data_IF_579448033801
#
_entry.id   IF_579448033801
#
_cell.length_a   1.000
_cell.length_b   1.000
_cell.length_c   1.000
_cell.angle_alpha   90.00
_cell.angle_beta   90.00
_cell.angle_gamma   90.00
#
_symmetry.space_group_name_H-M   'P 1'
#
loop_
_entity.id
_entity.type
_entity.pdbx_description
1 polymer ?
#
# COMPACT_ATOMS: atom_id res chain seq x y z
N UNK A 1 1.09 -18.78 18.61
CA UNK A 1 -0.16 -17.89 17.99
C UNK A 1 -0.32 -18.32 17.06
N UNK A 2 -1.53 -18.64 16.39
CA UNK A 2 -1.23 -19.45 15.43
C UNK A 2 -2.16 -18.56 14.07
N UNK A 3 -0.88 -18.29 13.54
CA UNK A 3 -0.95 -17.85 12.30
C UNK A 3 -1.70 -18.85 11.04
N UNK A 4 -2.49 -17.98 10.67
CA UNK A 4 -4.17 -18.70 9.93
C UNK A 4 -3.36 -19.08 8.37
N UNK A 5 -2.72 -19.99 7.55
CA UNK A 5 -2.18 -20.29 7.11
C UNK A 5 -3.40 -20.91 6.03
N UNK A 6 -3.93 -20.55 4.96
CA UNK A 6 -5.23 -21.34 4.24
C UNK A 6 -3.91 -22.00 2.79
N UNK A 7 -3.92 -23.23 2.70
CA UNK A 7 -3.42 -24.23 1.78
C UNK A 7 -4.23 -24.23 0.87
N UNK A 8 -4.14 -23.73 -0.49
CA UNK A 8 -5.27 -24.20 -1.68
C UNK A 8 -4.28 -25.43 -2.57
N UNK A 9 -4.37 -26.63 -2.43
CA UNK A 9 -4.20 -27.43 -3.00
C UNK A 9 -4.46 -27.89 -4.32
N UNK A 10 -3.39 -27.69 -5.79
CA UNK A 10 -3.29 -28.43 -6.32
C UNK A 10 -2.56 -29.34 -6.97
N UNK A 11 -3.25 -30.35 -7.38
CA UNK A 11 -3.11 -31.74 -8.00
C UNK A 11 -2.35 -31.85 -9.49
N UNK A 12 -1.82 -31.85 -9.61
CA UNK A 12 -0.96 -31.36 -11.13
C UNK A 12 -1.09 -33.57 -10.94
N UNK A 13 -1.75 -34.51 -11.57
CA UNK A 13 -1.30 -35.99 -11.95
C UNK A 13 -0.55 -35.73 -13.54
N UNK A 14 0.44 -36.40 -13.26
CA UNK A 14 1.40 -36.50 -14.39
C UNK A 14 1.20 -38.13 -14.51
N UNK A 15 0.90 -38.81 -16.04
CA UNK A 15 0.76 -40.04 -16.11
C UNK A 15 2.63 -40.18 -17.25
N UNK A 16 3.31 -40.99 -16.49
CA UNK A 16 4.50 -40.99 -17.44
C UNK A 16 4.20 -42.20 -17.96
N UNK A 17 4.15 -42.50 -19.12
CA UNK A 17 4.09 -44.40 -19.29
C UNK A 17 5.61 -44.45 -19.96
N UNK A 18 6.54 -45.20 -19.14
CA UNK A 18 7.84 -45.94 -19.67
C UNK A 18 7.66 -46.49 -20.74
N UNK A 19 8.02 -46.30 -21.91
CA UNK A 19 8.21 -47.23 -23.01
C UNK A 19 9.09 -48.90 -22.80
N UNK A 20 8.23 -49.33 -22.11
CA UNK A 20 8.80 -50.82 -22.24
C UNK A 20 8.53 -51.28 -23.84
N UNK A 21 9.87 -52.29 -23.97
CA UNK A 21 10.04 -52.94 -25.68
C UNK A 21 9.02 -54.06 -25.43
N UNK A 22 8.60 -54.77 -24.57
CA UNK A 22 7.62 -56.11 -24.34
C UNK A 22 6.62 -55.91 -24.74
N UNK A 23 6.21 -56.48 -25.79
CA UNK A 23 4.87 -57.27 -26.31
C UNK A 23 3.39 -57.84 -25.88
N UNK A 24 3.94 -57.86 -24.09
CA UNK A 24 3.09 -58.95 -23.70
C UNK A 24 3.02 -58.19 -22.00
N UNK A 25 2.22 -57.41 -22.13
CA UNK A 25 1.85 -56.28 -20.79
C UNK A 25 0.07 -56.25 -20.49
N UNK A 26 -0.70 -56.50 -19.83
CA UNK A 26 -1.60 -56.52 -19.49
C UNK A 26 -2.72 -55.28 -19.30
N UNK A 27 -3.12 -55.06 -20.11
CA UNK A 27 -4.05 -53.80 -20.08
C UNK A 27 -4.86 -53.33 -18.31
N UNK A 28 -4.15 -52.15 -17.54
CA UNK A 28 -4.04 -51.59 -16.54
C UNK A 28 -5.82 -51.64 -16.12
N UNK A 29 -6.62 -52.35 -15.43
CA UNK A 29 -8.12 -52.05 -15.59
C UNK A 29 -8.71 -51.48 -14.50
N UNK A 30 -9.76 -50.69 -14.89
CA UNK A 30 -10.30 -49.13 -13.97
C UNK A 30 -10.23 -49.45 -12.78
N UNK A 31 -10.30 -50.09 -12.15
CA UNK A 31 -10.32 -50.66 -10.37
C UNK A 31 -8.99 -50.74 -10.20
N UNK A 32 -7.64 -50.40 -11.06
CA UNK A 32 -6.73 -50.14 -10.33
C UNK A 32 -7.08 -48.89 -10.13
N UNK A 33 -6.86 -47.94 -10.69
CA UNK A 33 -7.18 -46.75 -10.84
C UNK A 33 -7.82 -46.00 -9.95
N UNK A 34 -8.78 -46.46 -9.79
CA UNK A 34 -10.11 -46.19 -8.50
C UNK A 34 -8.87 -46.99 -7.08
N UNK A 35 -8.45 -47.68 -7.11
CA UNK A 35 -7.99 -48.11 -5.72
C UNK A 35 -7.13 -47.29 -5.70
N UNK A 36 -6.33 -46.37 -6.50
CA UNK A 36 -5.01 -45.73 -6.34
C UNK A 36 -5.58 -44.32 -6.20
N UNK A 37 -6.75 -43.57 -6.31
CA UNK A 37 -7.32 -42.50 -6.09
C UNK A 37 -7.71 -43.11 -4.57
N UNK A 38 -8.48 -43.83 -4.13
CA UNK A 38 -8.98 -44.18 -2.57
C UNK A 38 -7.93 -44.01 -2.12
N UNK A 39 -6.95 -44.23 -2.22
CA UNK A 39 -5.96 -44.34 -1.14
C UNK A 39 -5.02 -42.69 -1.13
N UNK A 40 -4.95 -42.31 -2.47
CA UNK A 40 -5.07 -40.70 -2.15
C UNK A 40 -5.55 -39.92 -1.36
N UNK A 41 -6.99 -40.26 -0.98
CA UNK A 41 -7.69 -39.55 -0.43
C UNK A 41 -7.52 -39.93 1.06
N UNK A 42 -6.81 -41.04 1.62
CA UNK A 42 -6.55 -41.45 2.79
C UNK A 42 -5.08 -41.09 3.00
N UNK A 43 -4.27 -40.63 2.13
CA UNK A 43 -3.04 -39.65 2.54
C UNK A 43 -3.08 -37.97 2.60
N UNK A 44 -4.22 -37.92 2.00
CA UNK A 44 -4.43 -36.42 2.22
C UNK A 44 -4.81 -36.31 3.75
N UNK A 45 -5.02 -37.05 4.55
CA UNK A 45 -5.67 -37.01 5.76
C UNK A 45 -4.61 -37.32 7.28
N UNK A 46 -2.94 -37.35 6.38
CA UNK A 46 -1.76 -37.81 7.05
C UNK A 46 -0.24 -37.27 6.71
N UNK A 47 -0.66 -36.08 6.21
CA UNK A 47 0.59 -34.97 5.47
C UNK A 47 2.21 -35.51 6.02
N UNK A 48 1.96 -36.14 4.83
CA UNK A 48 3.61 -36.79 4.58
C UNK A 48 4.12 -35.93 3.20
N UNK A 49 5.38 -35.66 3.42
CA UNK A 49 6.07 -34.75 2.67
C UNK A 49 6.88 -35.29 1.24
N UNK A 50 6.70 -36.75 1.00
CA UNK A 50 7.18 -36.95 -0.45
C UNK A 50 6.97 -38.20 -0.75
N UNK A 51 6.37 -39.57 -1.61
CA UNK A 51 6.42 -40.74 -1.77
C UNK A 51 6.19 -41.46 -3.24
N UNK A 52 8.10 -42.22 -3.56
CA UNK A 52 7.96 -42.44 -4.89
C UNK A 52 7.43 -43.79 -4.80
N UNK A 53 6.17 -44.09 -5.61
CA UNK A 53 6.00 -45.44 -6.16
C UNK A 53 6.66 -46.57 -7.28
N UNK A 54 7.01 -47.61 -6.96
CA UNK A 54 7.34 -48.74 -8.59
C UNK A 54 6.21 -49.24 -8.40
N UNK A 55 5.84 -49.15 -9.16
CA UNK A 55 4.69 -50.66 -9.84
C UNK A 55 5.07 -50.89 -11.54
N UNK A 56 5.05 -51.81 -11.80
CA UNK A 56 5.79 -52.54 -12.53
C UNK A 56 5.00 -51.64 -14.11
N UNK A 57 5.96 -51.11 -14.32
CA UNK A 57 5.95 -49.79 -15.89
C UNK A 57 5.46 -48.82 -15.53
N UNK A 58 4.94 -47.81 -14.45
CA UNK A 58 4.26 -47.31 -14.34
C UNK A 58 5.49 -46.08 -13.18
N UNK A 59 5.64 -44.85 -13.45
CA UNK A 59 5.84 -43.88 -12.55
C UNK A 59 5.11 -42.57 -12.41
N UNK A 60 4.57 -42.79 -10.88
CA UNK A 60 3.46 -41.60 -11.26
C UNK A 60 4.62 -40.59 -9.97
N UNK A 61 5.41 -39.68 -10.79
CA UNK A 61 5.52 -38.55 -10.24
C UNK A 61 4.12 -37.15 -9.68
N UNK A 62 4.37 -37.20 -8.34
CA UNK A 62 3.67 -36.49 -7.61
C UNK A 62 4.07 -35.03 -7.08
N UNK A 63 4.26 -33.66 -8.29
CA UNK A 63 4.68 -32.80 -7.55
C UNK A 63 3.64 -32.13 -6.73
N UNK A 64 4.29 -31.55 -5.53
CA UNK A 64 3.66 -30.74 -4.73
C UNK A 64 3.96 -29.78 -4.63
N UNK A 65 3.13 -28.91 -5.70
CA UNK A 65 3.17 -26.79 -5.32
C UNK A 65 2.19 -26.35 -4.63
N UNK A 66 2.63 -26.31 -3.44
CA UNK A 66 2.54 -25.97 -2.18
C UNK A 66 2.10 -24.39 -2.53
N UNK A 67 1.28 -23.58 -2.75
CA UNK A 67 1.31 -22.47 -3.00
C UNK A 67 0.87 -21.61 -1.96
N UNK A 68 1.93 -21.33 -0.51
CA UNK A 68 1.08 -20.80 0.71
C UNK A 68 0.52 -19.32 0.25
N UNK A 69 -0.24 -19.15 -0.20
CA UNK A 69 -0.47 -17.40 0.08
C UNK A 69 -0.86 -17.23 1.71
N UNK A 70 0.04 -15.95 1.75
CA UNK A 70 0.16 -15.06 3.08
C UNK A 70 -0.57 -13.90 2.89
N UNK A 71 -1.34 -13.67 3.51
CA UNK A 71 -1.98 -12.40 3.84
C UNK A 71 -1.03 -11.59 3.13
N UNK A 72 -1.75 -10.61 2.38
CA UNK A 72 -2.87 -10.34 1.64
C UNK A 72 -3.37 -10.48 0.01
N UNK A 73 -2.94 -12.37 -0.01
CA UNK A 73 -3.05 -12.70 -1.38
C UNK A 73 -4.45 -13.55 -1.02
N UNK A 74 -4.95 -13.54 -2.43
CA UNK A 74 -7.12 -14.03 -2.23
C UNK A 74 -6.49 -15.55 -2.88
N UNK A 75 -7.41 -16.61 -2.75
CA UNK A 75 -7.71 -17.52 -2.74
C UNK A 75 -7.21 -18.06 -4.48
N UNK A 76 -8.15 -17.31 -5.31
CA UNK A 76 -8.18 -17.60 -6.60
C UNK A 76 -6.86 -16.88 -7.30
N UNK A 77 -5.75 -17.70 -7.29
CA UNK A 77 -4.34 -17.19 -7.73
C UNK A 77 -3.44 -16.29 -7.11
N UNK A 78 -3.53 -16.15 -6.10
CA UNK A 78 -2.18 -15.84 -5.22
C UNK A 78 -2.58 -14.37 -5.44
N UNK A 79 -3.33 -13.25 -5.69
CA UNK A 79 -3.68 -12.17 -6.63
C UNK A 79 -3.98 -11.18 -5.52
N UNK A 80 -2.59 -10.15 -5.05
CA UNK A 80 -2.32 -9.44 -3.91
C UNK A 80 -4.26 -8.63 -3.89
N UNK A 81 -4.82 -8.67 -2.80
CA UNK A 81 -6.14 -7.44 -2.85
C UNK A 81 -4.89 -6.40 -2.30
N UNK A 82 -5.58 -5.10 -2.77
CA UNK A 82 -4.76 -4.08 -2.35
C UNK A 82 -6.23 -2.94 -2.62
N UNK A 83 -5.83 -1.59 -1.32
CA UNK A 83 -6.40 -0.46 -1.63
C UNK A 83 -5.39 0.91 -1.67
N UNK A 84 -6.04 1.77 -2.68
CA UNK A 84 -5.00 2.39 -3.05
C UNK A 84 -5.62 4.00 -2.92
N UNK A 85 -5.04 4.88 -2.30
CA UNK A 85 -5.42 6.43 -1.88
C UNK A 85 -4.26 7.48 -2.28
N UNK A 86 -4.27 8.57 -3.00
CA UNK A 86 -3.14 9.09 -3.66
C UNK A 86 -3.93 10.84 -3.09
N UNK A 87 -3.00 11.44 -3.42
CA UNK A 87 -2.60 13.06 -4.14
C UNK A 87 -2.26 13.38 -5.66
N UNK A 88 -3.03 13.92 -6.58
CA UNK A 88 -2.52 14.25 -7.63
C UNK A 88 -2.63 15.74 -8.27
N UNK A 89 -1.89 16.19 -9.03
CA UNK A 89 -1.97 18.31 -9.31
C UNK A 89 -1.67 18.50 -8.10
N UNK A 90 -2.87 19.60 -8.28
CA UNK A 90 -2.67 20.57 -7.21
C UNK A 90 -3.67 20.16 -6.12
N UNK A 91 -3.43 19.60 -5.02
CA UNK A 91 -3.51 18.34 -4.40
C UNK A 91 -5.24 18.18 -4.35
N UNK A 92 -5.30 17.32 -5.23
CA UNK A 92 -6.70 16.51 -5.47
C UNK A 92 -6.44 15.07 -4.57
N UNK A 93 -6.95 15.20 -3.39
CA UNK A 93 -6.94 13.78 -2.88
C UNK A 93 -8.20 13.10 -3.41
N UNK A 94 -7.50 12.08 -2.84
CA UNK A 94 -8.80 10.31 -3.05
C UNK A 94 -8.22 9.67 -1.82
N UNK A 95 -8.89 9.16 -0.42
CA UNK A 95 -8.75 8.76 0.48
C UNK A 95 -9.08 7.37 0.62
N UNK A 96 -8.78 6.29 1.53
CA UNK A 96 -8.57 5.10 1.10
C UNK A 96 -10.56 4.64 1.05
N UNK A 97 -11.23 5.28 1.97
CA UNK A 97 -12.89 5.06 1.15
C UNK A 97 -13.30 6.12 0.05
N UNK A 98 -12.59 6.70 -0.60
CA UNK A 98 -13.08 7.09 -1.89
C UNK A 98 -13.56 8.97 -1.45
N UNK A 99 -12.97 9.39 -0.06
CA UNK A 99 -13.43 10.67 -0.22
C UNK A 99 -12.85 11.82 -1.12
N UNK A 100 -13.47 12.62 -1.92
CA UNK A 100 -12.61 13.28 -2.55
C UNK A 100 -12.34 14.96 -1.86
N UNK A 101 -11.32 15.45 -1.37
CA UNK A 101 -11.17 17.03 -1.45
C UNK A 101 -9.72 17.43 -1.59
N UNK A 102 -9.59 19.08 -1.26
CA UNK A 102 -8.52 19.54 -2.31
C UNK A 102 -7.59 19.75 -0.61
N UNK A 103 -6.38 20.07 -1.04
CA UNK A 103 -5.65 20.32 0.45
C UNK A 103 -3.91 21.16 0.06
N UNK A 104 -4.20 22.96 0.09
CA UNK A 104 -2.95 23.76 -1.19
C UNK A 104 -2.17 23.97 0.33
N UNK A 105 -2.02 23.74 1.08
CA UNK A 105 -1.36 23.80 2.22
C UNK A 105 0.18 23.68 1.99
N UNK A 106 1.75 24.50 2.30
CA UNK A 106 2.73 23.79 1.85
C UNK A 106 4.06 23.36 3.16
N UNK A 107 3.09 23.67 4.84
CA UNK A 107 3.80 22.84 5.86
C UNK A 107 3.76 21.40 5.27
N UNK A 108 4.93 20.96 6.02
CA UNK A 108 4.69 19.10 5.70
C UNK A 108 3.60 18.64 7.08
N UNK A 109 2.71 17.51 6.24
CA UNK A 109 1.92 16.95 7.23
C UNK A 109 2.34 15.61 6.87
N UNK A 110 1.10 14.80 7.89
CA UNK A 110 0.79 13.19 7.93
C UNK A 110 -0.15 13.22 6.68
N UNK A 111 0.17 12.19 6.21
CA UNK A 111 -0.17 12.04 5.10
C UNK A 111 -1.40 10.20 5.14
N UNK A 112 -0.42 9.62 6.05
CA UNK A 112 -1.12 8.57 6.57
C UNK A 112 -0.33 7.95 7.84
N UNK A 113 -0.70 7.38 9.05
CA UNK A 113 -0.31 6.62 9.65
C UNK A 113 -0.83 5.72 10.11
N UNK A 114 -0.26 4.13 11.17
CA UNK A 114 -0.99 3.87 11.96
C UNK A 114 -1.18 4.62 13.37
N UNK A 115 -2.48 4.31 13.50
CA UNK A 115 -3.31 4.97 14.61
C UNK A 115 -3.39 4.07 16.01
N UNK A 116 -2.95 3.02 15.79
CA UNK A 116 -2.72 1.66 16.16
C UNK A 116 -2.31 0.77 15.66
N UNK A 117 -0.85 0.09 17.09
CA UNK A 117 -0.48 -1.24 16.13
C UNK A 117 -1.18 -2.25 15.87
N UNK A 118 -0.69 -2.68 14.27
CA UNK A 118 -1.64 -3.91 14.15
C UNK A 118 -0.84 -5.05 13.40
N UNK A 119 -0.08 -6.03 14.47
CA UNK A 119 0.44 -6.70 13.96
C UNK A 119 -0.25 -7.91 12.64
N UNK A 120 0.13 -8.83 12.11
CA UNK A 120 1.88 -8.67 11.64
C UNK A 120 2.05 -7.58 10.81
N UNK A 121 1.85 -6.48 10.33
CA UNK A 121 1.99 -5.35 9.68
C UNK A 121 2.99 -4.48 10.50
N UNK A 122 3.83 -3.96 10.11
CA UNK A 122 5.02 -2.97 10.11
C UNK A 122 4.54 -1.61 10.59
N UNK A 123 4.28 -0.85 11.67
CA UNK A 123 3.63 -0.01 11.77
C UNK A 123 4.85 1.30 10.80
N UNK A 124 4.01 2.17 10.18
CA UNK A 124 4.36 3.32 9.65
C UNK A 124 3.84 4.59 9.69
N UNK A 125 4.77 5.72 8.90
CA UNK A 125 4.31 6.45 9.06
C UNK A 125 4.60 7.71 7.76
N UNK A 126 3.79 8.13 7.05
CA UNK A 126 4.09 8.61 5.78
C UNK A 126 3.93 10.37 6.02
N UNK A 127 4.46 10.99 5.84
CA UNK A 127 4.79 12.29 5.50
C UNK A 127 5.33 12.96 4.16
N UNK A 128 4.39 14.14 3.28
CA UNK A 128 4.84 14.51 2.67
C UNK A 128 5.28 16.08 3.07
N UNK A 129 5.27 16.63 1.83
CA UNK A 129 5.61 18.64 1.58
C UNK A 129 5.07 18.90 0.45
N UNK A 130 4.35 20.02 0.83
CA UNK A 130 3.96 20.94 -0.96
C UNK A 130 4.58 22.17 -1.10
N UNK A 131 4.50 22.00 -2.26
CA UNK A 131 5.56 23.46 -2.21
C UNK A 131 4.82 23.98 -3.47
N UNK A 132 4.19 25.37 -3.33
CA UNK A 132 3.87 26.51 -4.43
C UNK A 132 4.51 26.08 -5.73
N UNK A 133 4.16 26.00 -7.21
CA UNK A 133 3.98 25.81 -8.72
C UNK A 133 5.23 27.06 -8.74
N UNK A 134 5.47 27.75 -8.49
CA UNK A 134 6.39 29.11 -8.49
C UNK A 134 5.70 29.83 -7.26
N UNK A 135 7.38 31.01 -7.21
CA UNK A 135 6.92 31.92 -6.38
C UNK A 135 5.64 32.69 -6.58
N UNK A 136 4.88 33.08 -5.33
CA UNK A 136 3.65 33.84 -5.98
C UNK A 136 2.32 32.87 -6.58
N UNK A 137 2.42 31.49 -6.21
CA UNK A 137 1.23 31.03 -7.04
C UNK A 137 0.13 30.21 -5.68
N UNK A 138 -0.82 30.64 -6.07
CA UNK A 138 -2.25 30.23 -5.45
C UNK A 138 -2.67 28.55 -5.41
N UNK A 139 -1.65 27.72 -6.01
CA UNK A 139 -1.54 26.28 -6.16
C UNK A 139 -0.08 25.81 -5.57
N UNK A 140 -0.15 24.72 -4.78
CA UNK A 140 0.73 23.95 -4.60
C UNK A 140 0.59 22.56 -5.38
N UNK A 141 2.07 21.83 -4.96
CA UNK A 141 1.87 20.63 -5.04
C UNK A 141 2.82 19.39 -4.47
N UNK A 142 2.61 17.96 -4.21
CA UNK A 142 3.83 17.36 -3.80
C UNK A 142 5.15 17.38 -4.32
N UNK A 143 6.13 17.59 -3.57
CA UNK A 143 7.25 17.65 -3.45
C UNK A 143 8.28 16.80 -2.89
N UNK A 144 8.03 16.25 -1.51
CA UNK A 144 9.19 15.57 -1.00
C UNK A 144 8.01 14.73 -0.38
N UNK A 145 8.92 13.10 -0.02
CA UNK A 145 7.47 12.11 0.98
C UNK A 145 8.89 11.55 1.60
N UNK A 146 8.38 11.00 2.82
CA UNK A 146 9.15 11.05 3.78
C UNK A 146 8.45 8.95 4.80
N UNK A 147 8.91 8.35 4.60
CA UNK A 147 8.30 7.22 5.03
C UNK A 147 9.51 6.41 6.34
N UNK A 148 8.66 6.59 7.07
CA UNK A 148 9.19 5.85 8.46
C UNK A 148 8.14 4.70 8.24
N UNK A 149 9.63 2.90 8.34
CA UNK A 149 8.89 1.80 8.87
C UNK A 149 9.89 0.87 8.50
N UNK A 150 9.81 -0.05 9.06
CA UNK A 150 10.81 -1.40 9.43
C UNK A 150 11.93 -0.65 9.99
N UNK A 151 12.01 0.13 11.25
CA UNK A 151 13.22 0.63 11.80
C UNK A 151 13.92 1.59 11.17
N UNK A 152 13.62 2.00 10.23
CA UNK A 152 14.40 3.18 8.63
C UNK A 152 13.67 4.12 9.02
N UNK A 153 14.46 5.04 8.56
CA UNK A 153 13.38 6.28 8.00
C UNK A 153 14.08 6.85 6.14
N UNK A 154 13.28 6.91 5.45
CA UNK A 154 13.46 6.86 4.05
C UNK A 154 12.64 8.16 3.40
N UNK A 155 13.53 8.84 2.91
CA UNK A 155 13.04 10.53 2.58
C UNK A 155 13.64 11.15 1.23
N UNK A 156 12.71 11.21 0.39
CA UNK A 156 12.71 12.02 -1.03
C UNK A 156 12.46 13.01 -0.97
N UNK A 157 13.73 13.70 -1.20
CA UNK A 157 14.00 15.56 -1.14
C UNK A 157 13.10 16.19 -2.30
N UNK A 158 13.11 17.22 -2.26
CA UNK A 158 12.73 17.85 -3.72
C UNK A 158 13.53 17.71 -4.92
N UNK A 159 14.76 17.41 -5.06
CA UNK A 159 15.84 17.47 -5.73
C UNK A 159 15.68 15.79 -6.17
N UNK A 160 14.68 15.21 -5.70
CA UNK A 160 14.72 13.93 -5.90
C UNK A 160 16.06 12.91 -5.15
N UNK A 161 16.56 13.35 -3.96
CA UNK A 161 18.00 12.45 -3.92
C UNK A 161 17.33 11.98 -2.64
N UNK A 162 17.73 10.32 -2.51
CA UNK A 162 17.68 9.51 -1.61
C UNK A 162 18.22 9.68 -0.55
N UNK A 163 17.56 10.12 0.93
CA UNK A 163 18.26 9.50 1.96
C UNK A 163 17.27 8.43 2.83
N UNK A 164 18.03 7.91 3.57
CA UNK A 164 18.21 6.90 4.21
C UNK A 164 18.67 6.58 5.62
N UNK A 165 17.59 7.05 6.73
CA UNK A 165 18.38 7.23 8.14
C UNK A 165 19.09 8.87 7.99
N UNK A 166 19.05 9.83 7.30
CA UNK A 166 19.45 10.94 7.07
C UNK A 166 20.57 10.89 6.27
N UNK A 167 20.64 9.91 6.35
CA UNK A 167 22.55 9.42 4.94
C UNK A 167 21.83 9.42 4.07
N UNK A 168 22.74 9.86 2.38
CA UNK A 168 22.73 9.70 1.10
C UNK A 168 22.78 8.60 0.78
N UNK A 169 22.12 8.03 -0.27
CA UNK A 169 21.77 6.89 -0.61
C UNK A 169 21.49 6.84 -2.26
N UNK A 170 21.88 5.68 -2.91
CA UNK A 170 21.45 5.71 -4.58
C UNK A 170 20.45 4.77 -4.28
N UNK A 171 19.12 4.87 -5.96
CA UNK A 171 18.51 3.93 -5.94
C UNK A 171 18.51 2.75 -6.04
N UNK A 172 17.47 1.81 -5.79
CA UNK A 172 17.62 0.69 -6.29
C UNK A 172 18.32 -0.19 -4.58
N UNK A 173 17.99 0.92 -3.68
CA UNK A 173 18.45 0.26 -2.05
C UNK A 173 17.36 -0.49 -1.68
N UNK A 174 17.93 -1.21 -0.75
CA UNK A 174 17.18 -3.16 -0.79
C UNK A 174 18.01 -2.94 1.55
N UNK A 175 16.97 -2.78 1.57
CA UNK A 175 17.14 -3.34 3.25
C UNK A 175 16.42 -3.92 3.84
N UNK A 176 16.94 -4.77 4.59
CA UNK A 176 18.55 -4.59 5.29
C UNK A 176 19.22 -5.09 4.38
N UNK A 177 19.10 -6.27 3.28
CA UNK A 177 19.71 -6.33 1.88
C UNK A 177 18.87 -6.77 0.92
N UNK A 178 19.61 -7.19 -0.03
CA UNK A 178 19.17 -7.47 -1.28
C UNK A 178 18.59 -8.71 -1.37
N UNK A 179 19.07 -10.00 -0.92
CA UNK A 179 18.76 -11.17 -0.96
C UNK A 179 17.34 -11.48 -0.49
N UNK A 180 17.07 -10.75 0.68
CA UNK A 180 15.67 -10.61 1.34
C UNK A 180 15.16 -8.99 2.06
N UNK A 181 15.03 -8.54 1.14
CA UNK A 181 14.42 -6.97 1.23
C UNK A 181 13.04 -6.93 2.06
N UNK A 182 13.24 -6.45 3.23
CA UNK A 182 12.14 -5.84 3.78
C UNK A 182 11.52 -4.31 3.35
N UNK A 183 12.16 -3.81 2.84
CA UNK A 183 11.86 -2.62 1.98
C UNK A 183 12.85 -2.48 0.78
N UNK A 184 12.52 -1.96 0.07
CA UNK A 184 13.03 -1.37 -1.39
C UNK A 184 12.89 -0.15 -1.92
N UNK A 185 13.55 0.88 -2.53
CA UNK A 185 13.40 2.07 -3.08
C UNK A 185 13.62 1.75 -4.37
N UNK A 186 13.00 1.82 -5.78
CA UNK A 186 13.66 2.00 -6.50
C UNK A 186 13.20 3.34 -7.33
N UNK A 187 13.62 3.81 -8.70
CA UNK A 187 13.38 5.00 -9.50
C UNK A 187 13.37 4.15 -10.75
N UNK A 188 11.98 4.41 -11.28
CA UNK A 188 11.83 4.06 -12.67
C UNK A 188 11.70 5.61 -13.39
N UNK A 189 12.85 5.97 -13.96
CA UNK A 189 13.13 7.52 -14.70
C UNK A 189 11.78 8.68 -13.92
N UNK A 190 12.23 8.94 -13.09
CA UNK A 190 11.79 9.99 -11.86
C UNK A 190 10.10 9.16 -11.22
N UNK A 191 9.88 8.15 -11.75
CA UNK A 191 8.64 7.46 -10.75
C UNK A 191 9.63 6.48 -9.58
N UNK A 192 9.69 6.93 -8.28
CA UNK A 192 10.16 6.25 -7.46
C UNK A 192 8.88 5.57 -6.54
N UNK A 193 9.30 4.47 -5.95
CA UNK A 193 8.75 3.64 -5.43
C UNK A 193 9.17 2.58 -4.23
N UNK A 194 8.77 3.15 -3.09
CA UNK A 194 9.24 2.59 -2.02
C UNK A 194 8.18 0.88 -1.88
N UNK A 195 8.92 0.04 -1.36
CA UNK A 195 8.29 -0.90 -1.76
C UNK A 195 8.47 -1.84 -0.06
N UNK A 196 7.46 -2.37 0.73
CA UNK A 196 7.57 -2.93 1.83
C UNK A 196 7.37 -4.82 1.84
N UNK A 197 7.41 -5.70 2.44
CA UNK A 197 7.13 -6.74 2.33
C UNK A 197 6.18 -7.45 2.97
N UNK A 198 5.81 -6.20 3.85
CA UNK A 198 4.55 -6.20 4.39
C UNK A 198 3.37 -6.21 3.72
N UNK A 199 3.51 -5.01 2.29
CA UNK A 199 2.65 -4.77 0.92
C UNK A 199 2.31 -3.39 0.99
N UNK A 200 2.97 -3.05 1.73
CA UNK A 200 3.08 -1.18 1.51
C UNK A 200 3.64 -0.53 0.83
N UNK A 201 3.52 -0.07 -0.51
CA UNK A 201 3.68 0.59 -1.45
C UNK A 201 3.59 2.00 -1.25
N UNK A 202 4.77 2.78 -1.80
CA UNK A 202 4.37 4.37 -1.94
C UNK A 202 4.99 4.48 -3.10
N UNK A 203 4.08 5.41 -4.13
CA UNK A 203 5.05 5.77 -5.73
C UNK A 203 4.75 6.91 -5.39
N UNK A 204 5.41 7.59 -6.02
CA UNK A 204 5.72 9.29 -5.97
C UNK A 204 6.73 9.26 -6.92
N UNK A 205 6.28 10.90 -7.64
CA UNK A 205 6.69 11.47 -8.33
C UNK A 205 6.11 13.09 -8.02
N UNK A 206 6.97 13.91 -8.51
CA UNK A 206 6.41 15.61 -8.60
C UNK A 206 4.83 15.84 -8.39
N UNK A 207 4.24 16.19 -7.66
CA UNK A 207 2.47 16.51 -8.00
C UNK A 207 1.89 15.24 -8.18
N UNK A 208 2.29 13.71 -8.07
CA UNK A 208 1.93 12.59 -7.38
C UNK A 208 2.23 11.73 -6.27
N UNK A 209 1.34 11.32 -5.22
CA UNK A 209 2.01 10.26 -4.29
C UNK A 209 0.51 9.54 -4.16
N UNK A 210 1.03 8.11 -4.16
CA UNK A 210 -0.01 7.32 -4.08
C UNK A 210 0.47 6.47 -2.52
N UNK A 211 -0.37 5.79 -2.19
CA UNK A 211 -0.15 4.95 -1.17
C UNK A 211 -1.31 4.23 -1.17
N UNK A 212 -0.63 2.40 -1.41
CA UNK A 212 -1.24 1.01 -1.19
C UNK A 212 -1.04 0.08 -0.51
N UNK A 213 -1.65 -0.05 0.04
CA UNK A 213 -1.71 -0.95 1.10
C UNK A 213 -2.55 -2.11 1.00
N UNK A 214 -1.85 -3.80 1.75
CA UNK A 214 -2.93 -4.73 1.71
C UNK A 214 -4.42 -4.38 2.26
N UNK A 215 -5.14 -5.28 1.69
CA UNK A 215 -6.88 -5.29 1.98
C UNK A 215 -7.08 -6.12 2.69
N UNK A 216 -6.57 -6.08 3.93
CA UNK A 216 -7.31 -7.12 4.72
C UNK A 216 -7.85 -6.00 5.95
N UNK A 217 -8.94 -6.82 6.86
CA UNK A 217 -9.45 -6.94 8.04
C UNK A 217 -8.57 -5.90 8.93
N UNK A 218 -7.42 -6.21 9.33
CA UNK A 218 -6.51 -6.00 10.39
C UNK A 218 -6.42 -4.54 9.46
N UNK A 219 -5.82 -4.09 8.45
CA UNK A 219 -5.98 -2.67 8.32
C UNK A 219 -7.39 -1.78 7.90
N UNK A 220 -8.18 -2.54 8.80
CA UNK A 220 -9.97 -1.81 8.46
C UNK A 220 -10.65 -1.18 9.86
N UNK A 221 -10.72 -0.37 10.25
CA UNK A 221 -11.67 0.51 11.11
C UNK A 221 -11.17 1.59 11.39
N UNK A 222 -11.90 2.58 11.98
CA UNK A 222 -11.81 3.78 12.45
C UNK A 222 -10.78 4.07 13.46
N UNK A 223 -10.43 3.35 13.75
CA UNK A 223 -8.94 4.15 14.80
C UNK A 223 -7.41 3.38 14.07
N UNK A 224 -7.77 2.46 13.50
CA UNK A 224 -6.77 1.93 12.61
C UNK A 224 -5.44 2.68 11.95
N UNK A 225 -6.14 3.51 10.79
CA UNK A 225 -5.35 4.71 9.86
C UNK A 225 -6.09 5.35 10.66
N UNK A 226 -5.11 6.54 10.27
CA UNK A 226 -4.94 7.96 10.16
C UNK A 226 -4.60 9.11 9.89
N UNK A 227 -4.10 9.86 9.57
CA UNK A 227 -3.93 11.18 8.40
C UNK A 227 -4.83 11.93 7.30
N UNK A 228 -3.87 12.39 6.22
CA UNK A 228 -5.04 12.64 5.33
C UNK A 228 -5.86 12.26 4.88
N UNK A 229 -5.29 10.30 4.10
CA UNK A 229 -5.88 9.74 3.64
C UNK A 229 -6.97 8.91 4.07
N UNK A 230 -7.66 9.48 5.49
CA UNK A 230 -8.88 8.58 6.06
C UNK A 230 -8.71 7.57 6.91
N UNK A 231 -9.62 6.98 7.39
CA UNK A 231 -9.17 5.87 8.51
C UNK A 231 -9.62 4.66 8.24
N UNK A 232 -10.01 4.50 6.51
CA UNK A 232 -10.67 3.09 6.17
C UNK A 232 -11.44 2.22 6.52
N UNK A 233 -12.46 2.94 6.98
CA UNK A 233 -13.75 1.65 7.75
C UNK A 233 -15.00 2.05 6.60
N UNK A 234 -14.94 2.37 5.78
CA UNK A 234 -16.13 2.08 4.93
C UNK A 234 -16.66 3.22 4.90
N UNK A 235 -16.55 3.69 5.44
CA UNK A 235 -17.46 5.61 6.05
C UNK A 235 -16.39 6.59 5.68
N UNK A 236 -16.65 7.41 4.38
CA UNK A 236 -16.10 8.58 3.76
C UNK A 236 -17.01 9.85 4.17
N UNK A 237 -17.85 9.64 4.80
CA UNK A 237 -18.28 10.97 4.93
C UNK A 237 -17.55 11.47 6.61
N UNK A 238 -16.57 10.54 7.57
CA UNK A 238 -15.48 10.72 8.36
C UNK A 238 -13.93 10.87 7.84
N UNK A 239 -13.61 10.78 6.52
CA UNK A 239 -12.61 10.44 6.26
C UNK A 239 -12.01 11.83 6.38
N UNK A 240 -12.45 13.23 7.18
CA UNK A 240 -11.71 14.19 7.49
C UNK A 240 -11.49 14.73 8.89
N UNK A 241 -11.66 13.37 9.84
CA UNK A 241 -11.54 13.67 10.85
C UNK A 241 -10.08 14.07 10.97
N UNK A 242 -9.51 15.28 11.89
CA UNK A 242 -8.49 15.94 12.00
C UNK A 242 -7.56 15.26 13.41
N UNK A 243 -6.65 15.46 13.70
CA UNK A 243 -5.94 14.92 14.46
C UNK A 243 -6.10 14.50 15.91
N UNK A 244 -7.19 15.96 16.12
CA UNK A 244 -8.03 15.85 17.64
C UNK A 244 -8.90 15.16 17.83
N UNK A 245 -9.12 14.60 16.87
CA UNK A 245 -10.49 13.83 16.83
C UNK A 245 -11.91 13.99 16.46
N UNK A 246 -11.53 15.62 15.76
CA UNK A 246 -12.54 16.36 15.56
C UNK A 246 -13.55 15.61 14.21
N UNK A 247 -14.42 16.16 13.66
CA UNK A 247 -15.05 15.10 12.06
C UNK A 247 -15.41 16.40 11.72
N UNK A 248 -15.10 16.91 10.17
CA UNK A 248 -15.24 18.15 9.65
C UNK A 248 -16.16 17.13 8.22
N UNK A 249 -17.82 17.37 8.79
CA UNK A 249 -18.94 17.11 8.03
C UNK A 249 -19.32 18.18 7.36
N UNK A 250 -19.81 17.95 6.24
CA UNK A 250 -20.51 19.10 5.56
C UNK A 250 -21.96 18.61 5.53
N UNK A 251 -22.79 19.47 5.88
CA UNK A 251 -23.90 19.11 5.86
C UNK A 251 -24.89 19.35 4.29
N UNK A 252 -24.27 20.34 3.42
CA UNK A 252 -24.70 21.10 2.14
C UNK A 252 -24.59 19.62 0.91
N UNK A 253 -23.52 18.87 0.98
CA UNK A 253 -23.55 17.88 -0.14
C UNK A 253 -24.38 17.22 -0.41
N UNK A 254 -24.92 17.80 -1.73
CA UNK A 254 -26.21 16.34 -1.96
C UNK A 254 -25.43 14.98 -2.75
N UNK A 255 -24.52 14.96 -2.28
CA UNK A 255 -24.26 13.24 -3.01
C UNK A 255 -22.86 12.79 -1.83
N UNK A 256 -23.58 11.70 -1.41
CA UNK A 256 -22.35 11.16 -0.19
C UNK A 256 -21.34 10.70 -1.01
N UNK A 257 -20.39 11.15 0.04
CA UNK A 257 -18.45 11.25 -0.63
C UNK A 257 -18.32 11.61 -2.08
N UNK A 258 -18.51 12.50 -2.53
CA UNK A 258 -18.42 13.61 -3.37
C UNK A 258 -18.47 14.66 -2.50
N UNK A 259 -17.51 15.35 -1.71
CA UNK A 259 -17.62 16.84 -1.55
C UNK A 259 -17.27 17.78 -2.37
N UNK A 260 -18.08 18.87 -2.74
CA UNK A 260 -18.13 20.11 -3.11
C UNK A 260 -17.86 20.65 -1.67
N UNK A 261 -16.83 20.46 -0.90
CA UNK A 261 -16.93 20.93 0.07
C UNK A 261 -17.02 22.57 0.08
N UNK A 262 -17.11 23.76 0.42
CA UNK A 262 -16.70 24.67 0.93
C UNK A 262 -15.00 24.52 1.06
N UNK A 263 -14.08 24.95 0.03
CA UNK A 263 -12.77 24.69 0.31
C UNK A 263 -11.87 25.18 1.63
N UNK A 264 -12.82 25.77 2.55
CA UNK A 264 -12.13 26.41 3.81
C UNK A 264 -12.34 24.77 4.26
N UNK A 265 -12.71 24.11 4.51
CA UNK A 265 -13.12 22.98 5.44
C UNK A 265 -11.69 21.92 5.35
N UNK A 266 -11.70 21.68 4.20
CA UNK A 266 -10.61 20.46 3.56
C UNK A 266 -9.23 21.31 3.70
N UNK A 267 -9.14 22.59 3.96
CA UNK A 267 -8.14 23.30 4.45
C UNK A 267 -7.22 23.52 6.50
N UNK A 268 -8.74 23.88 6.38
CA UNK A 268 -8.76 23.63 8.00
C UNK A 268 -8.72 21.94 8.99
N UNK A 269 -8.89 21.14 8.05
CA UNK A 269 -8.46 19.24 7.94
C UNK A 269 -7.09 19.37 7.83
N UNK A 270 -6.60 19.63 6.86
CA UNK A 270 -5.39 19.40 6.57
C UNK A 270 -3.90 20.22 7.18
N UNK A 271 -4.30 21.35 8.19
CA UNK A 271 -4.04 21.81 8.70
C UNK A 271 -3.72 21.55 10.08
N UNK A 272 -4.31 20.42 10.59
CA UNK A 272 -4.72 19.46 11.62
C UNK A 272 -4.00 18.52 11.49
N UNK A 273 -3.11 18.01 10.52
CA UNK A 273 -2.21 17.07 10.72
C UNK A 273 -0.85 17.64 9.82
N UNK A 274 -0.85 18.89 10.05
CA UNK A 274 0.47 19.60 10.10
C UNK A 274 1.40 19.56 11.09
N UNK A 275 2.70 18.86 11.00
CA UNK A 275 4.07 18.47 11.53
C UNK A 275 5.17 19.56 11.99
N UNK A 276 5.77 19.41 13.21
CA UNK A 276 6.60 20.35 12.89
C UNK A 276 7.83 20.16 12.38
N UNK A 277 8.36 21.25 11.95
CA UNK A 277 9.67 21.05 10.40
C UNK A 277 10.71 20.20 11.58
N UNK A 278 10.78 20.46 12.66
CA UNK A 278 11.73 19.30 13.28
C UNK A 278 12.00 18.18 12.70
N UNK A 279 10.49 17.78 12.82
CA UNK A 279 9.92 16.23 12.43
C UNK A 279 9.73 15.97 11.30
N UNK A 280 10.54 16.26 10.41
CA UNK A 280 10.67 15.92 8.87
C UNK A 280 11.77 16.14 8.33
N UNK A 281 12.55 15.49 7.72
CA UNK A 281 14.49 15.83 7.27
C UNK A 281 14.09 17.22 6.63
N UNK A 282 14.92 18.28 7.41
CA UNK A 282 15.27 18.93 6.47
C UNK A 282 16.71 19.02 5.72
N UNK A 283 16.65 18.73 4.49
CA UNK A 283 17.68 18.84 3.37
C UNK A 283 18.00 19.94 2.94
N UNK A 284 17.01 20.94 2.63
CA UNK A 284 17.13 22.33 1.67
C UNK A 284 16.99 23.52 2.32
N UNK A 285 17.21 23.31 3.78
CA UNK A 285 16.95 24.54 4.62
C UNK A 285 15.95 25.41 5.09
N UNK A 286 15.55 26.66 5.13
CA UNK A 286 14.20 27.22 5.27
C UNK A 286 13.49 27.29 4.21
N UNK A 287 12.13 26.38 3.76
CA UNK A 287 11.65 26.73 3.58
C UNK A 287 10.07 27.07 3.88
N UNK A 288 9.27 27.92 2.72
CA UNK A 288 8.24 28.83 3.17
C UNK A 288 7.02 27.40 3.66
N UNK A 289 6.43 27.86 4.65
CA UNK A 289 5.37 27.02 5.40
C UNK A 289 4.01 27.56 5.87
N UNK A 290 3.45 27.46 4.80
CA UNK A 290 2.16 27.95 5.30
C UNK A 290 0.89 27.01 5.12
N UNK A 291 0.07 27.58 6.08
CA UNK A 291 -1.26 26.40 6.31
C UNK A 291 -1.82 26.86 5.25
N UNK A 292 -2.79 26.05 5.11
CA UNK A 292 -4.10 25.77 3.88
C UNK A 292 -5.13 26.99 4.12
N UNK A 293 -5.36 26.88 5.11
CA UNK A 293 -6.33 28.07 5.70
C UNK A 293 -6.08 29.32 5.56
N UNK A 294 -4.78 29.83 5.39
CA UNK A 294 -4.31 30.78 5.32
C UNK A 294 -3.94 30.95 3.57
N UNK A 295 -3.77 29.91 2.74
CA UNK A 295 -3.73 29.60 1.57
C UNK A 295 -4.99 29.98 0.83
N UNK A 296 -6.16 29.61 1.15
CA UNK A 296 -7.37 29.29 1.01
C UNK A 296 -8.13 30.88 0.64
N UNK A 297 -8.16 31.84 2.70
CA UNK A 297 -8.37 32.82 2.73
C UNK A 297 -7.72 33.99 1.90
N UNK A 298 -6.51 33.93 1.91
CA UNK A 298 -5.83 34.95 0.76
C UNK A 298 -6.51 34.77 -0.55
N UNK A 299 -6.96 34.00 -1.18
CA UNK A 299 -7.60 33.44 -2.46
C UNK A 299 -8.88 34.50 -2.51
N UNK A 300 -9.40 34.34 -1.72
CA UNK A 300 -10.88 34.64 -0.88
C UNK A 300 -11.11 36.17 -1.12
N UNK A 301 -9.49 36.98 -0.54
CA UNK A 301 -9.16 38.66 -0.70
C UNK A 301 -9.05 39.30 -2.02
N UNK A 302 -8.90 38.49 -2.85
CA UNK A 302 -9.26 38.58 -4.10
C UNK A 302 -10.68 39.63 -4.62
N UNK A 303 -10.84 40.36 -4.24
CA UNK A 303 -11.88 41.48 -4.69
C UNK A 303 -11.36 42.32 -4.90
N UNK A 304 -11.15 42.62 -6.11
CA UNK A 304 -11.07 44.16 -6.66
C UNK A 304 -10.37 44.64 -6.03
N UNK A 305 -9.06 44.64 -6.37
CA UNK A 305 -8.11 45.32 -6.59
C UNK A 305 -7.85 46.25 -7.70
N UNK A 306 -8.91 47.43 -8.06
CA UNK A 306 -8.29 48.50 -8.74
C UNK A 306 -8.19 48.62 -10.19
N UNK A 307 -9.52 48.88 -10.70
CA UNK A 307 -9.86 50.11 -11.75
C UNK A 307 -9.78 51.32 -11.14
N UNK A 308 -8.43 51.86 -10.95
CA UNK A 308 -8.30 52.97 -11.29
C UNK A 308 -8.06 53.72 -12.91
#
# INVERSE_FOLDING_TARGET
MSLRMFASMVVHVYLKKEKTTDANVPTTTPESIVKSLLFVHKMLVAQMPSVEFLTTGLTVIVNWDIQVCRDPYSHDGCNKTVVTSCMTGDPHYYSFDRNFFDYQGTCPYVVSKNCKSIAPYADFVIKARNALVRPAAHVSYVVEVEVETHGINIHIDEQLNLYVNGVVRNYNFYYPNRENPEVSVENNFGQIVINTIDGLQILFRRGYLCVTIPDVPELQGASTLCGMLGNRDGNCKNDLTMSNGTIITDDQSKTPCKHDLHWMGSEIFGDSWIINKTDFLNTIGDYFCEPGHIVANTTLNCTEQENN
#
